data_IF_585755425590
#
_entry.id   IF_585755425590
#
_cell.length_a   1.000
_cell.length_b   1.000
_cell.length_c   1.000
_cell.angle_alpha   90.00
_cell.angle_beta   90.00
_cell.angle_gamma   90.00
#
_symmetry.space_group_name_H-M   'P 1'
#
loop_
_entity.id
_entity.type
_entity.pdbx_description
1 polymer ?
#
# COMPACT_ATOMS: atom_id res chain seq x y z
N UNK A 1 -11.79 20.19 2.88
CA UNK A 1 -10.46 20.57 3.28
C UNK A 1 -10.13 21.28 4.30
N UNK A 2 -9.58 21.04 5.62
CA UNK A 2 -9.31 21.64 6.99
C UNK A 2 -7.81 21.69 7.20
N UNK A 3 -7.41 23.12 7.72
CA UNK A 3 -6.64 23.57 7.85
C UNK A 3 -5.81 22.54 9.61
N UNK A 4 -5.09 22.34 9.33
CA UNK A 4 -4.73 22.05 10.59
C UNK A 4 -3.40 22.04 10.87
N UNK A 5 -3.03 22.28 12.34
CA UNK A 5 -1.10 22.15 12.52
C UNK A 5 -0.81 20.64 12.91
N UNK A 6 0.21 20.67 12.26
CA UNK A 6 0.99 18.98 12.11
C UNK A 6 2.34 19.41 12.92
N UNK A 7 2.48 18.34 13.72
CA UNK A 7 3.79 18.50 14.59
C UNK A 7 4.27 17.11 14.47
N UNK A 8 5.68 17.60 14.26
CA UNK A 8 6.52 15.85 14.02
C UNK A 8 8.00 16.34 15.02
N UNK A 9 8.60 14.99 15.66
CA UNK A 9 9.39 15.46 17.06
C UNK A 9 8.86 15.52 17.83
N UNK A 10 10.22 15.54 18.55
CA UNK A 10 10.17 15.92 19.95
C UNK A 10 11.16 16.79 20.70
N UNK A 11 11.08 17.13 21.51
CA UNK A 11 12.06 17.97 22.26
C UNK A 11 12.42 18.98 21.40
N UNK A 12 13.74 19.20 21.41
CA UNK A 12 14.51 20.15 20.43
C UNK A 12 14.12 20.26 18.73
N UNK A 13 14.05 18.82 18.18
CA UNK A 13 13.77 18.73 16.97
C UNK A 13 12.71 18.62 16.74
N UNK A 14 11.71 19.04 17.41
CA UNK A 14 10.14 19.48 16.89
C UNK A 14 10.05 20.57 16.21
N UNK A 15 8.98 20.17 15.05
CA UNK A 15 8.46 20.63 13.83
C UNK A 15 7.23 20.82 14.09
N UNK A 16 6.71 22.53 13.88
CA UNK A 16 5.49 22.12 13.36
C UNK A 16 4.89 23.00 11.97
N UNK A 17 3.96 22.53 11.00
CA UNK A 17 3.72 23.67 10.26
C UNK A 17 2.30 23.49 9.85
N UNK A 18 1.43 24.64 9.13
CA UNK A 18 0.29 24.99 9.09
C UNK A 18 -0.09 23.90 7.36
N UNK A 19 -1.22 22.45 7.62
CA UNK A 19 -0.90 21.76 6.31
C UNK A 19 -3.05 21.63 6.03
N UNK A 20 -3.09 21.69 4.61
CA UNK A 20 -4.44 21.71 4.51
C UNK A 20 -4.38 19.87 4.35
N UNK A 21 -5.76 19.21 5.10
CA UNK A 21 -5.88 17.63 5.29
C UNK A 21 -6.99 17.50 4.47
N UNK A 22 -7.53 16.12 3.89
CA UNK A 22 -8.81 15.51 3.66
C UNK A 22 -8.99 14.44 4.87
N UNK A 23 -10.27 14.53 5.42
CA UNK A 23 -10.53 14.31 5.84
C UNK A 23 -11.10 12.95 5.88
N UNK A 24 -10.61 11.71 5.60
CA UNK A 24 -11.41 10.50 4.73
C UNK A 24 -11.13 9.16 5.80
N UNK A 25 -12.44 8.41 6.12
CA UNK A 25 -12.74 7.31 6.80
C UNK A 25 -11.87 5.91 6.69
N UNK A 26 -10.73 6.04 7.14
CA UNK A 26 -9.97 5.08 6.44
C UNK A 26 -9.53 4.31 8.06
N UNK A 27 -8.71 3.14 8.22
CA UNK A 27 -7.65 2.99 9.45
C UNK A 27 -6.38 3.54 9.72
N UNK A 28 -6.63 4.01 9.29
CA UNK A 28 -4.77 5.35 9.59
C UNK A 28 -5.21 6.78 9.80
N UNK A 29 -4.47 7.11 11.24
CA UNK A 29 -4.68 7.98 11.79
C UNK A 29 -4.24 9.63 10.76
N UNK A 30 -3.40 9.50 10.37
CA UNK A 30 -3.01 10.82 9.00
C UNK A 30 -2.09 9.66 7.91
N UNK A 31 -2.14 10.42 6.29
CA UNK A 31 -1.17 10.13 5.36
C UNK A 31 -0.28 11.41 5.28
N UNK A 32 0.86 10.77 5.17
CA UNK A 32 1.79 12.09 4.74
C UNK A 32 2.45 12.17 3.31
N UNK A 33 1.71 12.44 2.28
CA UNK A 33 1.89 12.51 1.39
C UNK A 33 3.08 13.69 0.99
N UNK A 34 3.55 13.69 -0.08
CA UNK A 34 5.01 14.51 -0.80
C UNK A 34 4.89 16.14 -0.34
N UNK A 35 3.98 16.56 -0.42
CA UNK A 35 3.18 18.11 -0.05
C UNK A 35 3.55 18.08 1.27
N UNK A 36 3.50 17.43 2.22
CA UNK A 36 3.72 18.17 3.56
C UNK A 36 5.12 17.20 3.96
N UNK A 37 5.88 16.47 3.41
CA UNK A 37 7.30 15.61 3.50
C UNK A 37 8.35 17.19 2.62
N UNK A 38 7.65 17.75 2.32
CA UNK A 38 8.48 18.99 1.28
C UNK A 38 8.48 19.98 2.62
N UNK A 39 6.90 20.43 2.80
CA UNK A 39 7.42 21.41 4.06
C UNK A 39 7.97 20.98 5.32
N UNK A 40 8.04 20.02 5.40
CA UNK A 40 9.11 19.54 6.58
C UNK A 40 10.38 19.34 6.25
N UNK A 41 10.98 19.38 4.72
CA UNK A 41 11.94 19.15 4.35
C UNK A 41 12.62 17.88 4.83
N UNK A 42 11.62 16.66 4.70
CA UNK A 42 12.19 15.42 5.47
C UNK A 42 12.17 14.36 4.03
N UNK A 43 13.46 13.68 4.37
CA UNK A 43 13.84 12.43 3.83
C UNK A 43 13.57 11.22 4.31
N UNK A 44 12.73 10.15 3.69
CA UNK A 44 12.48 9.01 3.72
C UNK A 44 13.38 7.93 3.61
N UNK A 45 13.77 7.46 5.00
CA UNK A 45 14.65 6.00 4.75
C UNK A 45 13.67 5.18 4.98
N UNK A 46 13.09 4.43 3.73
CA UNK A 46 12.29 3.15 3.57
C UNK A 46 12.61 2.42 4.16
N UNK A 47 13.78 1.84 3.94
CA UNK A 47 14.53 0.33 4.58
C UNK A 47 14.67 0.18 6.51
N UNK A 48 14.77 1.37 6.94
CA UNK A 48 14.33 1.54 7.99
C UNK A 48 12.92 2.11 8.93
N UNK A 49 12.04 2.51 8.03
CA UNK A 49 11.09 3.02 8.14
C UNK A 49 11.35 4.15 9.03
N UNK A 50 12.29 5.29 8.63
CA UNK A 50 12.65 6.47 9.24
C UNK A 50 12.48 7.61 8.31
N UNK A 51 12.31 8.38 8.83
CA UNK A 51 11.68 9.69 8.41
C UNK A 51 12.86 10.87 9.25
N UNK A 52 13.83 11.31 8.63
CA UNK A 52 14.71 12.58 8.86
C UNK A 52 14.19 14.33 8.37
N UNK A 53 13.83 14.93 9.32
CA UNK A 53 13.94 16.26 8.93
C UNK A 53 14.51 17.50 8.97
N UNK A 54 14.85 18.50 8.57
CA UNK A 54 15.75 19.52 9.01
C UNK A 54 14.70 20.71 9.77
N UNK A 55 15.30 20.70 10.97
CA UNK A 55 14.41 21.34 12.42
C UNK A 55 15.91 22.90 12.77
N UNK A 56 15.16 23.94 13.49
CA UNK A 56 16.67 24.93 13.93
C UNK A 56 17.12 24.45 14.67
N UNK A 57 16.78 22.98 15.56
CA UNK A 57 17.66 22.26 17.15
C UNK A 57 18.61 21.18 15.94
N UNK A 58 18.47 21.17 14.39
CA UNK A 58 19.38 20.14 14.15
C UNK A 58 18.04 19.08 13.28
N UNK A 59 18.36 17.87 13.24
CA UNK A 59 17.98 16.81 12.56
C UNK A 59 17.49 16.01 13.09
N UNK A 60 16.17 16.42 12.78
CA UNK A 60 14.73 15.53 13.80
C UNK A 60 14.62 13.90 13.09
N UNK A 61 13.95 13.29 13.99
CA UNK A 61 14.05 11.88 13.66
C UNK A 61 12.65 11.46 13.52
N UNK A 62 11.73 10.72 12.75
CA UNK A 62 10.60 10.12 13.43
C UNK A 62 11.14 8.26 12.88
N UNK A 63 10.59 7.07 14.14
CA UNK A 63 10.66 5.90 13.73
C UNK A 63 9.34 5.49 13.66
N UNK A 64 8.98 4.70 12.13
CA UNK A 64 7.41 4.38 12.04
C UNK A 64 7.36 2.80 13.02
N UNK A 65 6.57 2.61 13.40
CA UNK A 65 6.19 1.35 13.61
C UNK A 65 5.08 -0.02 12.47
N UNK A 66 5.94 -0.87 12.35
CA UNK A 66 6.43 -2.03 11.53
C UNK A 66 4.62 -2.95 12.04
N UNK A 67 4.25 -3.20 13.16
CA UNK A 67 3.00 -3.84 13.97
C UNK A 67 2.10 -2.41 12.83
N UNK A 68 1.46 -1.34 14.00
CA UNK A 68 1.02 -0.27 13.47
C UNK A 68 0.68 -0.59 11.90
N UNK A 69 1.69 -0.26 10.93
CA UNK A 69 1.64 -0.38 9.63
C UNK A 69 1.19 -1.32 9.03
N UNK A 70 1.34 -2.57 9.37
CA UNK A 70 0.57 -3.58 9.10
C UNK A 70 -1.09 -3.86 9.65
N UNK A 71 -1.10 -4.09 10.76
CA UNK A 71 -2.29 -3.94 11.19
C UNK A 71 -3.68 -2.74 10.55
N UNK A 72 -2.76 -1.76 10.30
CA UNK A 72 -3.90 -0.33 9.18
C UNK A 72 -4.10 -1.21 8.18
N UNK A 73 -2.83 -2.09 7.07
CA UNK A 73 -2.85 -2.17 5.84
C UNK A 73 -3.67 -3.26 5.96
N UNK A 74 -3.84 -3.77 6.45
CA UNK A 74 -4.89 -5.30 6.92
C UNK A 74 -5.95 -4.94 6.90
N UNK A 75 -6.28 -3.65 7.84
CA UNK A 75 -7.60 -3.28 8.07
C UNK A 75 -8.43 -2.63 6.96
N UNK A 76 -7.65 -1.78 6.44
CA UNK A 76 -7.98 -1.14 4.96
C UNK A 76 -8.22 -1.84 4.11
N UNK A 77 -7.71 -3.10 3.69
CA UNK A 77 -8.28 -4.04 2.95
C UNK A 77 -9.29 -4.81 3.28
N UNK A 78 -9.68 -5.38 4.64
CA UNK A 78 -10.75 -5.60 4.70
C UNK A 78 -11.72 -4.52 4.61
N UNK A 79 -11.66 -3.44 4.68
CA UNK A 79 -12.94 -2.27 4.77
C UNK A 79 -13.09 -2.32 3.10
N UNK A 80 -12.09 -2.67 2.29
CA UNK A 80 -12.20 -2.47 0.80
C UNK A 80 -13.46 -3.52 0.73
N UNK A 81 -12.86 -5.21 1.16
CA UNK A 81 -13.99 -5.66 0.51
C UNK A 81 -15.51 -6.12 1.38
N UNK A 82 -15.61 -5.54 2.16
CA UNK A 82 -16.87 -5.34 2.84
C UNK A 82 -18.24 -4.35 2.03
N UNK A 83 -16.64 -2.85 1.49
CA UNK A 83 -17.86 -2.17 0.29
C UNK A 83 -18.03 -2.75 -0.45
N UNK A 84 -17.26 -3.52 -1.34
CA UNK A 84 -17.53 -4.08 -2.39
C UNK A 84 -19.06 -5.29 -2.22
N UNK A 85 -19.01 -5.70 -0.79
CA UNK A 85 -20.17 -6.68 -0.44
C UNK A 85 -21.51 -6.10 -0.55
N UNK A 86 -21.95 -4.65 -0.05
CA UNK A 86 -22.93 -4.30 0.13
C UNK A 86 -23.23 -3.52 -1.01
N UNK A 87 -22.40 -3.19 -1.51
CA UNK A 87 -23.04 -2.57 -3.61
C UNK A 87 -23.72 -3.96 -4.24
N UNK A 88 -24.40 -4.22 -4.53
CA UNK A 88 -25.73 -5.12 -5.23
C UNK A 88 -24.60 -5.60 -6.78
N UNK A 89 -23.79 -6.36 -6.80
CA UNK A 89 -24.14 -7.42 -8.03
C UNK A 89 -24.41 -8.82 -7.75
N UNK A 90 -25.70 -9.20 -8.32
CA UNK A 90 -25.90 -10.43 -8.24
C UNK A 90 -24.66 -11.34 -8.94
N UNK A 91 -24.19 -12.49 -8.05
CA UNK A 91 -22.95 -13.07 -8.52
C UNK A 91 -22.22 -13.95 -7.73
N UNK A 92 -22.66 -15.50 -7.68
CA UNK A 92 -22.81 -16.89 -6.99
C UNK A 92 -21.91 -16.84 -5.94
N UNK A 93 -22.11 -18.01 -4.91
CA UNK A 93 -21.50 -18.23 -3.89
C UNK A 93 -20.58 -18.44 -3.40
N UNK A 94 -19.78 -17.75 -3.23
CA UNK A 94 -18.13 -18.72 -2.84
C UNK A 94 -18.12 -19.25 -1.78
N UNK A 95 -18.17 -20.50 -1.34
CA UNK A 95 -18.39 -21.34 -0.83
C UNK A 95 -17.64 -21.20 0.95
N UNK A 96 -18.71 -21.23 2.01
CA UNK A 96 -18.71 -20.87 3.31
C UNK A 96 -18.13 -22.10 3.84
N UNK A 97 -16.78 -22.46 4.49
CA UNK A 97 -16.26 -23.42 5.19
C UNK A 97 -15.93 -22.78 6.40
N UNK A 98 -15.96 -21.82 7.44
CA UNK A 98 -15.73 -21.88 8.47
C UNK A 98 -16.45 -22.18 9.94
N UNK A 99 -16.23 -23.38 10.31
CA UNK A 99 -16.55 -24.29 11.60
C UNK A 99 -16.26 -22.79 12.69
N UNK A 100 -16.69 -22.48 13.54
CA UNK A 100 -16.11 -21.97 14.19
C UNK A 100 -15.97 -23.37 15.70
N UNK A 101 -15.11 -23.08 16.29
CA UNK A 101 -14.45 -23.34 17.67
C UNK A 101 -13.74 -22.65 18.48
N UNK A 102 -14.25 -21.94 19.35
CA UNK A 102 -13.58 -21.14 20.60
C UNK A 102 -12.81 -22.69 21.22
N UNK A 103 -11.88 -21.97 21.61
CA UNK A 103 -11.07 -22.76 23.46
C UNK A 103 -9.80 -22.12 23.07
N UNK A 104 -9.17 -21.96 24.69
CA UNK A 104 -8.72 -20.63 25.15
C UNK A 104 -7.01 -21.02 25.61
N UNK A 105 -5.90 -20.02 25.36
CA UNK A 105 -4.78 -20.25 26.41
C UNK A 105 -3.62 -20.01 25.07
N UNK A 106 -2.69 -18.69 25.74
CA UNK A 106 -1.43 -18.33 25.33
C UNK A 106 -0.24 -18.88 25.79
N UNK A 107 0.81 -18.78 24.63
CA UNK A 107 1.12 -18.27 24.22
C UNK A 107 1.79 -17.85 23.13
N UNK A 108 2.23 -16.59 22.03
CA UNK A 108 2.91 -16.15 20.88
C UNK A 108 3.18 -16.79 19.97
N UNK A 109 2.70 -17.54 19.12
CA UNK A 109 3.39 -17.46 17.51
C UNK A 109 2.91 -16.65 16.70
N UNK A 110 3.91 -16.00 16.34
CA UNK A 110 3.35 -14.63 15.22
C UNK A 110 2.81 -15.74 14.12
N UNK A 111 1.53 -15.15 13.61
CA UNK A 111 0.48 -16.17 13.05
C UNK A 111 0.86 -15.45 11.67
N UNK A 112 1.62 -16.28 10.76
CA UNK A 112 2.22 -15.93 9.42
C UNK A 112 0.64 -14.71 9.03
N UNK A 113 1.16 -13.56 8.67
CA UNK A 113 -0.31 -12.57 8.11
C UNK A 113 -1.00 -13.81 7.30
N UNK A 114 -2.21 -13.86 7.73
CA UNK A 114 -3.55 -14.35 6.72
C UNK A 114 -3.45 -13.47 5.35
N UNK A 115 -2.97 -14.23 4.72
CA UNK A 115 -2.83 -14.13 3.01
C UNK A 115 -4.19 -12.74 2.75
N UNK A 116 -3.62 -11.52 2.61
CA UNK A 116 -4.33 -10.65 2.19
C UNK A 116 -4.20 -10.81 0.84
N UNK A 117 -5.81 -10.94 0.41
CA UNK A 117 -6.28 -11.18 -0.95
C UNK A 117 -6.55 -9.61 -1.88
N UNK A 118 -5.93 -9.37 -2.52
CA UNK A 118 -6.73 -8.13 -3.14
C UNK A 118 -8.25 -8.51 -2.90
N UNK A 119 -8.63 -6.45 -2.77
CA UNK A 119 -10.17 -6.11 -2.55
C UNK A 119 -10.95 -6.45 -3.86
N UNK A 120 -10.52 -7.35 -5.32
CA UNK A 120 -10.53 -7.59 -6.51
C UNK A 120 -10.36 -8.60 -7.07
N UNK A 121 -10.84 -9.63 -7.72
CA UNK A 121 -9.70 -10.35 -8.69
C UNK A 121 -9.06 -9.73 -9.66
N UNK A 122 -7.92 -10.14 -9.72
CA UNK A 122 -7.21 -10.05 -10.75
C UNK A 122 -7.17 -10.85 -11.77
N UNK A 123 -7.37 -10.29 -13.43
CA UNK A 123 -6.52 -11.02 -14.85
C UNK A 123 -5.50 -11.24 -15.29
N UNK A 124 -5.23 -12.21 -15.10
CA UNK A 124 -3.29 -12.50 -15.49
C UNK A 124 -3.34 -12.04 -17.34
N UNK A 125 -2.51 -11.46 -17.64
CA UNK A 125 -2.19 -10.67 -19.13
C UNK A 125 -0.96 -11.07 -19.35
N UNK A 126 -0.52 -11.39 -20.17
CA UNK A 126 0.55 -11.56 -21.23
C UNK A 126 1.24 -10.18 -21.63
N UNK A 127 2.26 -9.78 -21.55
CA UNK A 127 2.91 -8.80 -21.67
C UNK A 127 3.78 -8.97 -23.03
N UNK A 128 3.95 -10.36 -23.30
CA UNK A 128 4.88 -10.66 -24.44
C UNK A 128 3.49 -11.42 -25.15
N UNK A 129 3.47 -11.49 -26.67
CA UNK A 129 2.42 -13.09 -27.19
C UNK A 129 3.72 -13.77 -27.50
N UNK A 130 2.81 -14.79 -26.59
CA UNK A 130 3.07 -16.06 -26.84
C UNK A 130 4.77 -16.39 -25.73
N UNK A 131 5.16 -15.60 -24.77
CA UNK A 131 5.62 -15.87 -23.91
C UNK A 131 4.96 -16.21 -22.50
N UNK A 132 5.00 -17.19 -21.91
CA UNK A 132 3.96 -17.60 -20.35
C UNK A 132 4.57 -17.23 -19.49
N UNK A 133 5.74 -16.78 -19.42
CA UNK A 133 6.76 -16.33 -18.59
C UNK A 133 6.73 -14.87 -18.07
N UNK A 134 6.73 -14.02 -18.91
CA UNK A 134 6.13 -12.92 -19.02
C UNK A 134 4.69 -12.36 -18.86
N UNK A 135 4.21 -12.79 -17.76
CA UNK A 135 3.08 -12.29 -17.64
C UNK A 135 2.72 -11.08 -16.43
N UNK A 136 1.24 -10.38 -16.38
CA UNK A 136 1.05 -9.94 -15.33
C UNK A 136 -0.52 -9.76 -14.84
N UNK A 137 -0.70 -9.20 -13.66
CA UNK A 137 -2.35 -9.04 -13.15
C UNK A 137 -2.61 -7.84 -13.04
N UNK A 138 -3.55 -6.95 -13.74
CA UNK A 138 -4.89 -6.16 -13.34
C UNK A 138 -5.82 -6.45 -13.29
N UNK A 139 -6.98 -5.63 -12.57
CA UNK A 139 -8.08 -5.75 -11.77
C UNK A 139 -8.94 -5.95 -13.37
N UNK A 140 -10.00 -7.23 -12.61
CA UNK A 140 -11.14 -7.48 -13.42
C UNK A 140 -12.33 -6.20 -13.84
N UNK A 141 -12.23 -5.54 -12.78
CA UNK A 141 -13.72 -4.54 -12.87
C UNK A 141 -12.85 -3.21 -13.49
N UNK A 142 -12.12 -3.15 -14.11
CA UNK A 142 -11.30 -1.89 -15.17
C UNK A 142 -12.55 -2.08 -16.45
N UNK A 143 -12.81 -1.22 -17.01
CA UNK A 143 -13.94 -1.14 -18.18
C UNK A 143 -13.25 -1.60 -19.70
N UNK A 144 -13.91 -2.38 -20.69
CA UNK A 144 -13.27 -2.98 -21.44
C UNK A 144 -12.07 -2.01 -22.04
N UNK A 145 -12.74 -1.01 -22.27
CA UNK A 145 -11.67 0.06 -23.03
C UNK A 145 -10.56 0.73 -22.11
N UNK A 146 -10.75 0.90 -21.29
CA UNK A 146 -9.52 1.13 -20.03
C UNK A 146 -8.38 -0.13 -19.96
N UNK A 147 -9.36 -1.06 -19.91
CA UNK A 147 -8.79 -2.35 -20.11
C UNK A 147 -7.47 -2.77 -21.25
N UNK A 148 -7.58 -2.35 -22.44
CA UNK A 148 -7.13 -2.61 -23.61
C UNK A 148 -6.29 -1.58 -23.42
N UNK A 149 -6.24 -0.01 -23.01
CA UNK A 149 -5.27 0.58 -23.22
C UNK A 149 -4.52 0.44 -22.14
N UNK A 150 -4.53 -0.04 -21.31
CA UNK A 150 -3.66 -0.38 -19.98
C UNK A 150 -2.60 -1.58 -20.89
N UNK A 151 -3.52 -2.22 -21.36
CA UNK A 151 -2.81 -3.97 -21.79
C UNK A 151 -1.76 -3.52 -23.16
N UNK A 152 -2.67 -2.97 -24.07
CA UNK A 152 -1.31 -1.90 -25.14
C UNK A 152 -0.35 -0.85 -24.20
N UNK A 153 -0.53 -0.18 -23.46
CA UNK A 153 0.46 0.70 -22.60
C UNK A 153 1.62 -0.35 -22.32
N UNK A 154 1.41 -1.48 -21.69
CA UNK A 154 2.37 -2.28 -20.91
C UNK A 154 2.93 -2.99 -22.01
N UNK A 155 2.34 -4.00 -23.09
CA UNK A 155 2.79 -4.88 -24.11
C UNK A 155 3.71 -3.67 -24.50
N UNK A 156 3.42 -2.41 -24.95
CA UNK A 156 4.11 -1.26 -26.09
C UNK A 156 5.62 -1.22 -25.27
N UNK A 157 5.63 -1.06 -23.46
CA UNK A 157 6.54 -0.77 -22.73
C UNK A 157 7.22 -1.67 -22.28
N UNK A 158 7.46 -2.93 -22.95
CA UNK A 158 7.25 -4.59 -21.90
C UNK A 158 9.25 -4.58 -21.86
N UNK A 159 9.90 -3.51 -22.77
CA UNK A 159 11.63 -3.68 -22.86
C UNK A 159 12.03 -2.87 -21.42
N UNK A 160 11.14 -1.94 -20.95
CA UNK A 160 11.50 -1.34 -19.37
C UNK A 160 11.55 -2.61 -18.40
N UNK A 161 11.00 -2.97 -18.47
CA UNK A 161 10.48 -4.34 -17.05
C UNK A 161 12.08 -5.51 -17.06
N UNK A 162 12.65 -5.67 -15.85
CA UNK A 162 13.03 -6.71 -15.15
C UNK A 162 12.30 -7.71 -15.16
N UNK A 163 12.72 -8.68 -16.15
CA UNK A 163 12.00 -10.19 -15.89
C UNK A 163 12.76 -11.02 -15.18
N UNK A 164 14.49 -11.33 -15.03
CA UNK A 164 15.33 -11.60 -14.68
C UNK A 164 16.56 -11.40 -13.42
N UNK A 165 17.01 -11.29 -13.13
CA UNK A 165 17.96 -10.48 -11.97
C UNK A 165 18.79 -10.60 -12.89
N UNK A 166 19.23 -10.46 -14.26
CA UNK A 166 20.11 -10.49 -15.23
C UNK A 166 20.22 -8.54 -16.04
N UNK A 167 18.49 -8.55 -15.96
CA UNK A 167 17.70 -7.32 -16.50
C UNK A 167 17.99 -6.03 -15.52
N UNK A 168 18.78 -6.37 -14.54
CA UNK A 168 18.94 -5.26 -13.72
C UNK A 168 20.41 -4.55 -14.15
N UNK A 169 20.54 -3.81 -15.07
CA UNK A 169 22.02 -3.24 -15.30
C UNK A 169 21.66 -1.75 -14.06
N UNK A 170 23.28 -1.42 -13.92
CA UNK A 170 23.37 -0.05 -12.81
C UNK A 170 23.61 -0.73 -11.53
N UNK A 171 23.64 -2.37 -11.28
CA UNK A 171 23.77 -2.34 -9.97
C UNK A 171 25.01 -3.22 -9.86
N UNK A 172 25.67 -3.28 -9.42
CA UNK A 172 27.43 -3.47 -9.66
C UNK A 172 27.14 -4.85 -8.15
N UNK A 173 27.73 -5.78 -8.54
CA UNK A 173 27.29 -7.22 -7.31
C UNK A 173 28.38 -6.90 -5.90
#
# INVERSE_FOLDING_TARGET
>A
MISLPLTIGTGTTRKTCMLKFLVVDVPSDVILGRLTLNAFQAVIYTYHMKIKFSTPGGVGKVQGDQLQFRKCYVEAVRKGQKRNSDEGHKGIPSSKKAKEAVAEGTPEEVEAPAKVQPAEELLNIEFIPENPYKTTRIGSHLDGKTKEEIILCLQRNADIFAWASQDLEGIDP
#
